data_IF_573551619193
#
_entry.id   IF_573551619193
#
_cell.length_a   1.000
_cell.length_b   1.000
_cell.length_c   1.000
_cell.angle_alpha   90.00
_cell.angle_beta   90.00
_cell.angle_gamma   90.00
#
_symmetry.space_group_name_H-M   'P 1'
#
loop_
_entity.id
_entity.type
_entity.pdbx_description
1 polymer ?
#
# COMPACT_ATOMS: atom_id res chain seq x y z
N UNK A 1 -6.14 6.57 -1.90
CA UNK A 1 -6.00 5.33 -2.06
C UNK A 1 -4.88 5.44 -0.42
N UNK A 2 -5.06 4.62 0.34
CA UNK A 2 -4.63 4.65 2.04
C UNK A 2 -3.77 2.87 2.02
N UNK A 3 -2.75 3.08 2.57
CA UNK A 3 -2.27 1.70 2.23
C UNK A 3 -1.92 1.55 4.14
N UNK A 4 -2.14 0.49 4.24
CA UNK A 4 -2.34 0.19 5.82
C UNK A 4 -1.83 -1.57 6.13
N UNK A 5 -0.83 -1.54 7.32
CA UNK A 5 -0.51 -2.63 7.81
C UNK A 5 -1.32 -2.79 9.17
N UNK A 6 -1.66 -4.06 9.33
CA UNK A 6 -2.23 -4.53 10.45
C UNK A 6 -1.41 -5.17 11.69
N UNK A 7 -1.01 -4.89 12.68
CA UNK A 7 -0.06 -6.16 13.54
C UNK A 7 -1.32 -6.54 14.15
N UNK A 8 -1.35 -8.11 14.08
CA UNK A 8 -2.36 -9.11 14.54
C UNK A 8 -1.81 -8.75 16.43
N UNK A 9 -0.87 -8.92 16.87
CA UNK A 9 -0.75 -9.41 18.29
C UNK A 9 -0.94 -8.45 19.04
N UNK A 10 -0.69 -7.29 19.14
CA UNK A 10 -1.47 -6.07 19.67
C UNK A 10 -2.63 -5.13 18.84
N UNK A 11 -3.22 -5.59 17.65
CA UNK A 11 -4.25 -5.03 17.13
C UNK A 11 -3.60 -3.20 16.58
N UNK A 12 -2.28 -3.03 16.48
CA UNK A 12 -1.60 -2.11 15.59
C UNK A 12 -2.26 -1.81 13.99
N UNK A 13 -2.74 -0.77 13.68
CA UNK A 13 -2.93 -0.41 12.57
C UNK A 13 -2.10 0.90 12.42
N UNK A 14 -1.41 0.52 11.20
CA UNK A 14 0.00 1.86 10.67
C UNK A 14 -0.60 2.28 9.56
N UNK A 15 -0.75 3.44 8.96
CA UNK A 15 -0.59 3.77 7.76
C UNK A 15 0.79 4.06 6.95
N UNK A 16 0.74 3.34 6.05
CA UNK A 16 2.47 3.27 5.48
C UNK A 16 2.38 3.97 4.12
N UNK A 17 1.26 4.68 3.76
CA UNK A 17 1.53 4.72 2.42
C UNK A 17 0.13 5.56 2.39
N UNK A 18 -0.07 6.78 1.53
CA UNK A 18 -1.39 7.42 0.66
C UNK A 18 -1.16 8.24 -0.51
N UNK A 19 -1.68 7.12 -1.25
CA UNK A 19 -1.55 7.58 -2.95
C UNK A 19 -2.47 8.18 -3.20
N UNK A 20 -2.56 9.38 -4.15
CA UNK A 20 -3.38 10.19 -4.77
C UNK A 20 -4.16 9.49 -5.87
N UNK A 21 -5.56 9.31 -5.76
CA UNK A 21 -6.43 8.57 -6.87
C UNK A 21 -7.29 9.77 -7.73
N UNK A 22 -6.81 9.25 -9.09
CA UNK A 22 -7.33 10.75 -10.03
C UNK A 22 -8.73 10.27 -9.97
N UNK A 23 -9.73 11.24 -9.95
CA UNK A 23 -11.35 11.34 -9.97
C UNK A 23 -11.44 10.80 -11.64
N UNK A 24 -11.26 10.49 -12.24
CA UNK A 24 -11.45 9.81 -13.50
C UNK A 24 -11.19 8.74 -13.91
N UNK A 25 -10.48 7.85 -12.44
CA UNK A 25 -10.69 6.25 -12.57
C UNK A 25 -11.33 6.10 -11.06
N UNK A 26 -12.33 6.42 -11.29
CA UNK A 26 -13.91 6.41 -10.35
C UNK A 26 -14.20 5.07 -10.73
N UNK A 27 -15.04 4.55 -10.10
CA UNK A 27 -15.92 3.06 -10.59
C UNK A 27 -15.30 1.93 -10.48
N UNK A 28 -16.02 1.49 -11.69
CA UNK A 28 -15.25 0.26 -12.49
C UNK A 28 -14.09 -0.22 -12.96
N UNK A 29 -13.39 1.08 -13.28
CA UNK A 29 -12.32 1.21 -13.81
C UNK A 29 -11.31 2.09 -12.80
N UNK A 30 -11.33 1.81 -11.00
CA UNK A 30 -11.09 2.69 -10.69
C UNK A 30 -9.28 1.53 -10.26
N UNK A 31 -8.50 2.59 -9.90
CA UNK A 31 -7.38 1.56 -9.68
C UNK A 31 -7.21 1.60 -8.03
N UNK A 32 -7.33 0.10 -6.97
CA UNK A 32 -7.32 0.10 -6.08
C UNK A 32 -5.72 -0.72 -5.31
N UNK A 33 -5.07 -0.61 -4.58
CA UNK A 33 -3.78 -0.71 -4.00
C UNK A 33 -3.48 -2.13 -4.53
N UNK A 34 -4.01 -3.07 -4.38
CA UNK A 34 -3.93 -4.77 -4.64
C UNK A 34 -2.59 -5.22 -3.69
N UNK A 35 -2.24 -4.56 -2.43
CA UNK A 35 -1.09 -5.17 -1.46
C UNK A 35 -0.51 -6.48 -1.53
N UNK A 36 0.69 -6.68 -2.14
CA UNK A 36 1.42 -8.00 -1.81
C UNK A 36 3.02 -8.03 -0.86
N UNK A 37 3.13 -8.89 -0.81
CA UNK A 37 4.34 -9.27 0.38
C UNK A 37 5.31 -9.73 -0.44
N UNK A 38 6.51 -9.12 0.10
CA UNK A 38 7.87 -9.58 -0.55
C UNK A 38 7.68 -10.75 0.44
N UNK A 39 8.69 -11.70 -0.42
CA UNK A 39 8.97 -12.95 0.91
C UNK A 39 9.94 -12.99 2.11
N UNK A 40 10.77 -11.92 1.84
CA UNK A 40 11.15 -11.63 3.51
C UNK A 40 10.89 -10.59 4.10
N UNK A 41 9.03 -10.09 3.76
CA UNK A 41 8.24 -8.83 4.79
C UNK A 41 8.82 -7.46 4.69
N UNK A 42 10.22 -7.37 3.72
CA UNK A 42 10.54 -5.90 3.85
C UNK A 42 9.52 -5.01 2.91
N UNK A 43 8.84 -5.83 2.07
CA UNK A 43 8.45 -4.94 1.03
C UNK A 43 6.90 -5.03 0.85
N UNK A 44 6.54 -4.08 0.14
CA UNK A 44 5.08 -4.35 -0.55
C UNK A 44 4.97 -4.18 -1.83
N UNK A 45 4.35 -4.57 -2.88
CA UNK A 45 4.20 -3.93 -4.01
C UNK A 45 2.84 -3.55 -3.95
N UNK A 46 2.40 -2.56 -4.40
CA UNK A 46 0.77 -2.05 -4.66
C UNK A 46 0.25 -1.42 -6.57
N UNK A 47 -0.40 -1.60 -6.49
CA UNK A 47 -1.17 -0.69 -8.36
C UNK A 47 -1.37 0.53 -7.85
N UNK A 48 -1.06 1.30 -8.45
CA UNK A 48 -1.42 3.53 -7.97
C UNK A 48 -1.04 3.96 -9.46
N UNK A 49 -1.99 4.95 -9.29
CA UNK A 49 -2.16 5.83 -10.43
C UNK A 49 -1.78 7.37 -10.15
N UNK A 50 -1.01 7.71 -8.93
CA UNK A 50 -1.37 8.90 -7.97
C UNK A 50 -0.04 9.56 -8.83
N UNK A 51 0.97 9.10 -10.09
CA UNK A 51 1.45 9.88 -10.87
C UNK A 51 0.90 9.74 -12.24
N UNK A 52 -0.50 9.71 -12.28
CA UNK A 52 -1.73 9.63 -13.71
C UNK A 52 -1.56 9.21 -14.45
N UNK A 53 -0.85 7.87 -14.14
CA UNK A 53 -1.47 6.68 -14.71
C UNK A 53 -0.48 5.59 -14.39
N UNK A 54 -1.45 4.66 -14.59
CA UNK A 54 -1.31 2.85 -13.65
C UNK A 54 -0.02 2.75 -13.97
N UNK A 55 0.64 2.48 -12.54
CA UNK A 55 1.76 1.15 -12.54
C UNK A 55 1.66 0.46 -11.16
N UNK A 56 2.77 -0.12 -11.40
CA UNK A 56 3.12 -1.03 -10.19
C UNK A 56 4.15 -0.43 -9.63
N UNK A 57 4.35 -0.41 -8.18
CA UNK A 57 5.33 0.24 -7.02
C UNK A 57 5.45 -0.64 -6.26
N UNK A 58 7.11 -0.34 -5.77
CA UNK A 58 7.32 -1.18 -4.44
C UNK A 58 7.48 -0.40 -2.93
N UNK A 59 7.19 -0.51 -2.02
CA UNK A 59 7.43 0.11 -0.72
C UNK A 59 8.03 -0.63 0.20
N UNK A 60 8.98 0.00 0.35
CA UNK A 60 9.76 -0.57 1.35
C UNK A 60 9.20 -0.36 2.96
N UNK A 61 8.98 -1.30 3.88
CA UNK A 61 7.84 -0.91 4.73
C UNK A 61 9.43 -1.69 5.80
N UNK A 62 10.02 -0.90 5.94
CA UNK A 62 11.46 -1.11 7.40
C UNK A 62 11.22 -2.10 8.22
N UNK A 63 12.08 -2.46 9.57
CA UNK A 63 11.61 -2.78 10.34
C UNK A 63 11.20 -2.40 11.53
N UNK A 64 11.27 -1.23 11.43
CA UNK A 64 9.99 -0.11 12.47
C UNK A 64 8.99 -0.74 12.53
N UNK A 65 8.57 -1.44 11.55
CA UNK A 65 6.89 -1.85 11.64
C UNK A 65 6.83 -3.12 12.42
N UNK A 66 7.90 -3.37 12.56
CA UNK A 66 7.51 -5.21 13.19
C UNK A 66 9.03 -5.06 15.01
N UNK A 67 9.33 -3.84 15.28
CA UNK A 67 9.73 -3.87 16.52
C UNK A 67 9.10 -3.84 17.70
N UNK A 68 9.10 -4.60 18.62
CA UNK A 68 8.22 -4.53 20.17
C UNK A 68 7.94 -2.92 20.42
#
# INVERSE_FOLDING_TARGET
>A
RHLLLFRPEDGKLLEVGKFFSPPELRGEIRCDLHPRWSRDGREVCIDSAHEGHRQMYVVEVGEAVFTA
#
